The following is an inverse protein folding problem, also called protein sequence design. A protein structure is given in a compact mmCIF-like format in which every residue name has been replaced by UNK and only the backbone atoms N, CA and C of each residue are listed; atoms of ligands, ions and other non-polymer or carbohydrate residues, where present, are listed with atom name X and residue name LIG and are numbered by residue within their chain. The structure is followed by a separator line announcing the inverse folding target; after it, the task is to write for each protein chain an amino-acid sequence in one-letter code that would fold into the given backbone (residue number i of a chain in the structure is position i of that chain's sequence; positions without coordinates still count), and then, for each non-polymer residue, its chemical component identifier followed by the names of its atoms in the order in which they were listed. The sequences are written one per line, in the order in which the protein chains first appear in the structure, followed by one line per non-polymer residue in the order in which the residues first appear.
data_IF_259780930670
#
_entry.id   IF_259780930670
#
_cell.length_a   1.000
_cell.length_b   1.000
_cell.length_c   1.000
_cell.angle_alpha   90.00
_cell.angle_beta   90.00
_cell.angle_gamma   90.00
#
_symmetry.space_group_name_H-M   'P 1'
#
loop_
_entity.id
_entity.type
_entity.pdbx_description
1 polymer ?
#
# COMPACT_ATOMS: atom_id res chain seq x y z
N UNK A 1 1.49 -3.59 14.42
CA UNK A 1 1.63 -3.34 13.16
C UNK A 1 1.35 -1.81 12.31
N UNK A 2 2.19 -1.69 11.19
CA UNK A 2 1.84 -0.42 10.95
C UNK A 2 1.86 -0.47 9.56
N UNK A 3 0.22 0.05 8.86
CA UNK A 3 -0.12 -0.06 7.35
C UNK A 3 -0.08 1.36 7.15
N UNK A 4 0.34 1.48 5.82
CA UNK A 4 0.26 2.29 4.70
C UNK A 4 -1.03 2.18 4.20
N UNK A 5 -1.94 3.65 4.21
CA UNK A 5 -3.29 3.44 2.94
C UNK A 5 -2.79 4.59 2.54
N UNK A 6 -3.05 4.39 1.28
CA UNK A 6 -2.52 5.72 0.17
C UNK A 6 -4.11 5.69 -1.23
N UNK A 7 -4.79 4.26 -0.97
CA UNK A 7 -5.43 4.37 -2.25
C UNK A 7 -7.25 5.53 -1.75
N UNK A 8 -7.22 5.86 -2.54
CA UNK A 8 -8.33 7.20 -2.40
C UNK A 8 -9.36 6.52 -2.09
N UNK A 9 -9.84 5.59 -3.10
CA UNK A 9 -11.18 5.10 -2.35
C UNK A 9 -11.45 4.88 -1.37
N UNK A 10 -10.42 3.88 -0.64
CA UNK A 10 -10.37 3.46 0.54
C UNK A 10 -10.23 4.40 1.76
N UNK A 11 -9.33 5.43 1.16
CA UNK A 11 -9.12 7.18 1.80
C UNK A 11 -11.12 7.41 1.93
N UNK A 12 -11.67 7.40 1.21
CA UNK A 12 -13.39 8.43 1.46
C UNK A 12 -14.06 7.09 2.25
N UNK A 13 -13.59 5.72 2.31
CA UNK A 13 -14.45 4.72 3.13
C UNK A 13 -13.92 4.66 4.58
N UNK A 14 -12.89 5.43 5.12
CA UNK A 14 -12.44 5.08 6.15
C UNK A 14 -12.70 5.12 7.49
N UNK A 15 -14.10 5.29 7.78
CA UNK A 15 -14.79 5.08 8.98
C UNK A 15 -15.44 3.18 8.88
N UNK A 16 -15.44 3.16 7.56
CA UNK A 16 -15.99 1.71 7.67
C UNK A 16 -14.84 0.33 8.29
N UNK A 17 -13.98 0.56 7.21
CA UNK A 17 -12.35 -0.12 7.57
C UNK A 17 -11.60 0.08 9.07
N UNK A 18 -11.63 1.06 9.25
CA UNK A 18 -10.77 1.66 10.52
C UNK A 18 -11.01 0.75 11.73
N UNK A 19 -12.76 0.38 12.20
CA UNK A 19 -12.95 -0.44 12.99
C UNK A 19 -12.44 -2.06 12.55
N UNK A 20 -12.29 -2.40 11.88
CA UNK A 20 -11.51 -3.90 11.26
C UNK A 20 -9.78 -4.19 11.50
N UNK A 21 -9.18 -2.44 11.30
CA UNK A 21 -8.04 -2.63 11.35
C UNK A 21 -7.72 -2.46 13.23
N UNK A 22 -8.40 -1.37 13.78
CA UNK A 22 -8.31 -1.63 15.64
C UNK A 22 -8.46 -2.69 16.29
N UNK A 23 -9.51 -3.30 15.41
CA UNK A 23 -10.20 -5.04 16.00
C UNK A 23 -8.71 -5.84 15.87
N UNK A 24 -8.12 -5.91 14.83
CA UNK A 24 -6.86 -6.57 14.74
C UNK A 24 -5.39 -5.95 15.39
N UNK A 25 -5.37 -4.61 15.96
CA UNK A 25 -4.40 -3.95 16.68
C UNK A 25 -2.97 -3.65 15.06
N UNK A 26 -3.85 -3.37 14.35
CA UNK A 26 -3.09 -2.98 13.00
C UNK A 26 -3.38 -1.04 13.51
N UNK A 27 -1.98 -0.07 13.62
CA UNK A 27 -2.29 1.40 13.24
C UNK A 27 -2.02 1.34 11.94
N UNK A 28 -3.01 2.48 11.36
CA UNK A 28 -3.22 2.80 10.24
C UNK A 28 -2.76 4.59 10.19
N UNK A 29 -2.15 4.56 8.65
CA UNK A 29 -1.34 5.67 8.78
C UNK A 29 -1.96 5.83 7.42
N UNK A 30 -2.66 7.27 6.96
CA UNK A 30 -3.20 8.22 6.06
C UNK A 30 -2.68 9.23 5.18
N UNK A 31 -1.89 8.95 4.95
CA UNK A 31 -1.60 10.59 4.53
C UNK A 31 -2.57 11.55 3.70
N UNK A 32 -3.03 12.32 3.34
CA UNK A 32 -3.01 13.42 2.99
C UNK A 32 -2.61 13.39 0.88
N UNK A 33 -3.92 12.86 0.40
CA UNK A 33 -3.36 12.51 -0.92
C UNK A 33 -4.36 12.67 -1.99
N UNK A 34 -4.80 13.46 -3.01
CA UNK A 34 -5.65 13.76 -4.16
C UNK A 34 -5.83 12.14 -4.78
N UNK A 35 -4.57 11.79 -5.20
CA UNK A 35 -4.90 10.55 -5.87
C UNK A 35 -3.89 9.10 -6.38
N UNK A 36 -2.56 9.95 -6.10
CA UNK A 36 -0.96 9.16 -6.14
C UNK A 36 -0.53 10.13 -5.08
N UNK A 37 1.00 9.22 -4.33
CA UNK A 37 1.36 10.01 -3.82
C UNK A 37 3.07 9.96 -4.88
N UNK A 38 3.88 11.20 -5.03
CA UNK A 38 5.09 10.67 -5.98
C UNK A 38 6.29 9.57 -5.85
N UNK A 39 7.02 9.28 -6.41
CA UNK A 39 7.53 8.08 -5.89
C UNK A 39 8.60 8.45 -5.35
N UNK A 40 9.65 9.57 -5.12
CA UNK A 40 10.43 10.00 -4.02
C UNK A 40 9.54 10.33 -2.69
N UNK A 41 8.66 10.51 -2.36
CA UNK A 41 7.74 10.61 -1.32
C UNK A 41 7.32 9.06 -0.49
N UNK A 42 7.01 8.14 -1.82
CA UNK A 42 7.17 6.67 -1.33
C UNK A 42 8.72 5.97 -0.99
N UNK A 43 9.45 6.12 -1.95
CA UNK A 43 10.60 6.06 -1.13
C UNK A 43 11.02 6.12 0.16
N UNK A 44 11.02 7.61 0.51
CA UNK A 44 10.96 7.89 2.01
C UNK A 44 10.29 7.20 3.01
N UNK A 45 8.59 6.94 2.66
CA UNK A 45 7.58 7.17 3.48
C UNK A 45 7.35 5.33 4.17
N UNK A 46 7.50 4.49 2.74
CA UNK A 46 7.50 2.92 2.77
C UNK A 46 7.84 2.08 3.40
N UNK A 47 9.27 2.19 3.43
CA UNK A 47 9.70 1.72 4.53
C UNK A 47 9.69 1.99 6.06
N UNK A 48 8.94 2.97 6.48
CA UNK A 48 8.66 2.63 7.94
C UNK A 48 7.18 1.99 8.23
N UNK A 49 6.38 1.27 7.23
CA UNK A 49 5.77 0.52 7.60
C UNK A 49 5.96 -0.92 7.02
N UNK A 50 4.94 -1.81 7.99
CA UNK A 50 5.10 -3.24 7.47
C UNK A 50 4.12 -3.74 6.46
N UNK A 51 3.07 -2.60 6.81
CA UNK A 51 2.37 -3.54 5.13
C UNK A 51 1.56 -1.94 4.63
N UNK A 52 1.61 -1.98 2.93
CA UNK A 52 0.72 -0.95 1.94
C UNK A 52 0.00 -1.43 0.68
N UNK A 53 -1.21 -0.41 1.59
CA UNK A 53 -2.42 -0.68 0.59
C UNK A 53 -2.49 0.65 -0.42
N UNK A 54 -1.79 -0.22 -1.72
CA UNK A 54 -1.39 0.91 -3.13
C UNK A 54 -3.32 1.02 -3.83
N UNK A 55 -2.97 2.62 -4.00
CA UNK A 55 -3.76 2.97 -4.93
C UNK A 55 -3.24 2.68 -5.91
N UNK A 56 -3.18 3.69 -7.08
CA UNK A 56 -2.53 4.13 -8.44
C UNK A 56 -1.30 4.98 -8.07
N UNK A 57 -0.49 4.58 -7.11
CA UNK A 57 0.89 5.02 -6.59
C UNK A 57 1.80 4.13 -7.67
N UNK A 58 2.76 4.71 -7.96
CA UNK A 58 3.81 4.17 -8.45
C UNK A 58 4.55 3.17 -8.02
N UNK A 59 4.42 2.39 -7.61
CA UNK A 59 5.41 0.54 -6.61
C UNK A 59 5.84 0.62 -7.81
N UNK A 60 7.33 1.03 -8.24
CA UNK A 60 8.09 0.67 -9.02
C UNK A 60 9.08 -0.11 -8.34
N UNK A 61 10.38 -0.54 -8.88
CA UNK A 61 11.54 -1.66 -8.13
C UNK A 61 12.39 -0.28 -7.13
N UNK A 62 12.01 0.67 -7.20
CA UNK A 62 13.10 1.88 -5.98
C UNK A 62 12.04 1.77 -4.82
N UNK A 63 11.13 2.02 -5.46
CA UNK A 63 9.78 2.18 -3.99
C UNK A 63 9.96 0.38 -3.20
N UNK A 64 9.86 -0.28 -3.98
CA UNK A 64 10.06 -1.69 -3.22
C UNK A 64 11.37 -2.20 -2.81
N UNK A 65 12.55 -1.69 -3.25
CA UNK A 65 13.83 -1.47 -2.62
C UNK A 65 13.38 -0.74 -1.42
N UNK A 66 13.56 0.39 -1.17
CA UNK A 66 13.39 1.00 -0.37
C UNK A 66 12.75 0.60 0.63
N UNK A 67 11.39 -0.24 0.59
CA UNK A 67 10.31 -1.28 1.20
C UNK A 67 10.96 -2.15 2.21
N UNK A 68 12.06 -3.06 1.37
CA UNK A 68 12.48 -4.30 1.79
C UNK A 68 14.06 -3.65 2.12
N UNK A 69 14.56 -2.29 2.31
CA UNK A 69 15.37 -2.20 3.51
C UNK A 69 15.38 -1.63 4.52
N UNK A 70 13.85 -1.48 4.29
CA UNK A 70 12.70 -1.11 6.06
C UNK A 70 11.69 -2.42 6.27
N UNK A 71 10.62 -1.91 6.83
CA UNK A 71 9.74 -2.53 7.36
C UNK A 71 8.99 -3.26 6.62
N UNK A 72 8.84 -2.80 5.08
CA UNK A 72 7.80 -3.57 4.01
C UNK A 72 8.21 -4.85 4.57
N UNK A 73 6.98 -5.68 5.04
CA UNK A 73 6.44 -7.35 4.48
C UNK A 73 5.26 -7.54 3.85
N UNK A 74 4.34 -6.67 3.62
CA UNK A 74 3.70 -7.01 2.49
C UNK A 74 3.04 -6.05 1.82
N UNK A 75 2.39 -6.05 0.86
CA UNK A 75 1.52 -4.91 -0.08
C UNK A 75 0.31 -5.13 -0.55
N UNK A 76 -0.49 -4.47 -0.78
CA UNK A 76 -1.87 -4.90 -1.55
C UNK A 76 -2.15 -3.86 -2.36
N UNK A 77 -2.15 -4.52 -4.22
CA UNK A 77 -2.67 -3.49 -4.83
C UNK A 77 -4.82 -3.30 -5.10
N UNK A 78 -5.02 -2.55 -4.49
CA UNK A 78 -6.57 -2.27 -4.58
C UNK A 78 -6.95 -1.56 -6.02
N UNK A 79 -7.75 -2.16 -7.35
CA UNK A 79 -8.35 -2.22 -8.35
C UNK A 79 -7.93 -2.80 -9.31
N UNK A 80 -8.33 -2.48 -10.12
CA UNK A 80 -8.67 -3.37 -11.70
C UNK A 80 -7.50 -4.02 -12.30
N UNK A 81 -6.63 -2.75 -12.50
CA UNK A 81 -5.08 -2.33 -13.28
C UNK A 81 -4.13 -2.84 -11.87
N UNK A 82 -2.85 -3.18 -12.66
CA UNK A 82 -1.94 -3.44 -12.22
C UNK A 82 -0.57 -3.00 -12.40
N UNK A 83 -0.90 -2.06 -13.65
CA UNK A 83 0.29 -1.95 -14.47
C UNK A 83 1.71 -0.34 -14.03
N UNK A 84 1.03 -0.37 -12.66
CA UNK A 84 1.53 0.52 -11.73
C UNK A 84 2.61 -0.14 -10.87
N UNK A 85 2.46 -1.70 -10.81
CA UNK A 85 3.55 -2.32 -10.17
C UNK A 85 4.51 -2.95 -10.57
N UNK A 86 5.59 -2.86 -9.88
CA UNK A 86 6.59 -3.94 -10.69
C UNK A 86 6.61 -5.07 -9.70
N UNK A 87 6.23 -6.12 -10.29
CA UNK A 87 6.26 -7.73 -9.96
C UNK A 87 7.34 -8.21 -9.80
N UNK A 88 8.02 -7.63 -10.73
CA UNK A 88 9.69 -8.77 -10.87
C UNK A 88 10.29 -8.01 -9.04
N UNK A 89 10.19 -6.90 -9.09
CA UNK A 89 11.10 -6.32 -7.73
C UNK A 89 10.66 -6.73 -6.38
N UNK A 90 9.23 -8.23 -6.56
CA UNK A 90 8.71 -8.62 -5.58
C UNK A 90 9.49 -9.64 -5.03
N UNK A 91 10.16 -10.67 -5.88
CA UNK A 91 10.57 -12.29 -5.31
C UNK A 91 11.56 -12.64 -4.12
N UNK A 92 11.73 -11.46 -3.14
CA UNK A 92 12.21 -12.49 -1.76
C UNK A 92 12.29 -12.09 -0.40
N UNK A 93 11.23 -11.02 -0.45
CA UNK A 93 11.34 -10.36 0.97
C UNK A 93 9.33 -9.84 1.38
N UNK A 94 9.24 -9.62 0.30
CA UNK A 94 7.36 -8.92 0.41
C UNK A 94 6.68 -9.66 -0.01
N UNK A 95 5.25 -9.62 0.63
CA UNK A 95 4.07 -10.17 0.08
C UNK A 95 2.91 -9.37 -0.72
N UNK A 96 2.64 -9.73 -1.86
CA UNK A 96 1.79 -8.80 -2.87
C UNK A 96 0.75 -9.18 -3.36
N UNK A 97 -0.65 -8.91 -3.08
CA UNK A 97 -2.09 -9.18 -2.91
C UNK A 97 -2.50 -8.73 -4.03
N UNK A 98 -3.44 -9.04 -4.52
CA UNK A 98 -4.34 -8.46 -5.69
C UNK A 98 -5.72 -8.59 -5.18
N UNK A 99 -6.16 -7.09 -5.08
CA UNK A 99 -7.44 -7.59 -4.57
C UNK A 99 -8.62 -7.24 -5.70
N UNK A 100 -9.06 -7.41 -6.73
CA UNK A 100 -10.21 -7.42 -7.69
C UNK A 100 -11.80 -7.69 -7.19
N UNK A 101 -12.14 -6.51 -7.12
CA UNK A 101 -13.98 -6.60 -6.97
C UNK A 101 -14.63 -6.59 -8.64
N UNK A 102 -14.68 -8.13 -9.02
CA UNK A 102 -15.41 -8.76 -10.11
C UNK A 102 -17.14 -7.59 -8.94
N UNK A 103 -17.26 -7.20 -10.10
CA UNK A 103 -18.63 -5.98 -10.10
C UNK A 103 -19.46 -6.83 -8.85
N UNK A 104 -20.14 -6.21 -7.78
CA UNK A 104 -21.25 -6.35 -7.20
C UNK A 104 -22.34 -6.06 -8.14
#
# INVERSE_FOLDING_TARGET
MKVLVTCPPMLGMKEQFMPIFEAKNIEVHTPEVIQILPEEELIKLVPEFDGWIIGDDPATRAVFEAGKKGNLKAAVKWGIGVDNVDFAAYKRKVRLFKIQFSKI
#
